data_IF_931310003476
#
_entry.id   IF_931310003476
#
_cell.length_a   1.000
_cell.length_b   1.000
_cell.length_c   1.000
_cell.angle_alpha   90.00
_cell.angle_beta   90.00
_cell.angle_gamma   90.00
#
_symmetry.space_group_name_H-M   'P 1'
#
loop_
_entity.id
_entity.type
_entity.pdbx_description
1 polymer ?
#
# COMPACT_ATOMS: atom_id res chain seq x y z
N UNK A 1 -42.33 -37.00 -24.49
CA UNK A 1 -41.75 -35.86 -23.99
C UNK A 1 -40.35 -36.01 -23.75
N UNK A 2 -38.97 -35.34 -24.35
CA UNK A 2 -37.92 -35.97 -23.92
C UNK A 2 -37.65 -34.73 -22.69
N UNK A 3 -36.83 -35.04 -21.46
CA UNK A 3 -36.42 -34.88 -20.66
C UNK A 3 -35.14 -34.08 -20.92
N UNK A 4 -34.87 -32.88 -20.80
CA UNK A 4 -33.75 -32.03 -20.75
C UNK A 4 -32.73 -32.17 -19.70
N UNK A 5 -31.70 -33.10 -20.08
CA UNK A 5 -31.08 -33.14 -19.13
C UNK A 5 -29.81 -32.19 -18.74
N UNK A 6 -30.39 -31.35 -17.38
CA UNK A 6 -29.32 -30.31 -16.97
C UNK A 6 -28.05 -30.22 -16.64
N UNK A 7 -27.83 -29.25 -18.21
CA UNK A 7 -25.98 -29.10 -18.39
C UNK A 7 -25.48 -28.56 -17.46
N UNK A 8 -24.98 -29.28 -16.04
CA UNK A 8 -24.32 -28.82 -15.02
C UNK A 8 -22.78 -27.89 -16.13
N UNK A 9 -22.93 -26.98 -16.31
CA UNK A 9 -21.20 -26.55 -16.31
C UNK A 9 -20.30 -26.65 -15.69
N UNK A 10 -19.55 -27.45 -15.55
CA UNK A 10 -18.07 -27.15 -14.46
C UNK A 10 -17.65 -25.90 -14.38
N UNK A 11 -18.04 -25.29 -13.60
CA UNK A 11 -17.34 -23.91 -13.01
C UNK A 11 -16.36 -23.51 -12.57
N UNK A 12 -14.89 -24.61 -13.12
CA UNK A 12 -13.63 -23.94 -12.95
C UNK A 12 -13.90 -22.04 -13.53
N UNK A 13 -14.08 -21.23 -12.41
CA UNK A 13 -14.01 -19.87 -12.18
C UNK A 13 -12.42 -19.92 -12.50
N UNK A 14 -11.90 -19.35 -13.44
CA UNK A 14 -10.49 -19.69 -13.29
C UNK A 14 -9.83 -17.93 -12.49
N UNK A 15 -8.78 -18.47 -12.52
CA UNK A 15 -7.96 -16.98 -11.34
C UNK A 15 -8.10 -15.17 -12.07
N UNK A 16 -8.51 -15.68 -13.10
CA UNK A 16 -8.65 -14.36 -14.20
C UNK A 16 -10.07 -13.61 -13.99
N UNK A 17 -11.40 -14.78 -14.20
CA UNK A 17 -12.12 -14.32 -13.62
C UNK A 17 -12.82 -13.56 -12.62
N UNK A 18 -12.01 -13.74 -11.35
CA UNK A 18 -11.85 -12.77 -10.30
C UNK A 18 -11.74 -11.65 -10.70
N UNK A 19 -10.62 -11.40 -11.73
CA UNK A 19 -9.99 -10.05 -11.44
C UNK A 19 -10.47 -9.06 -13.00
N UNK A 20 -11.00 -10.05 -13.86
CA UNK A 20 -11.72 -9.54 -15.09
C UNK A 20 -12.60 -10.04 -15.41
N UNK A 21 -13.74 -9.19 -15.66
CA UNK A 21 -15.12 -9.73 -16.52
C UNK A 21 -15.19 -10.22 -17.55
N UNK A 22 -16.43 -10.81 -17.88
CA UNK A 22 -16.74 -11.35 -19.73
C UNK A 22 -15.89 -10.47 -20.54
N UNK A 23 -16.16 -8.90 -20.16
CA UNK A 23 -16.00 -8.04 -21.22
C UNK A 23 -14.50 -7.52 -21.05
N UNK A 24 -13.62 -8.06 -20.34
CA UNK A 24 -12.31 -7.61 -19.95
C UNK A 24 -11.91 -6.13 -19.44
N UNK A 25 -13.19 -6.19 -18.79
CA UNK A 25 -13.51 -4.77 -17.83
C UNK A 25 -12.75 -5.35 -16.50
N UNK A 26 -11.73 -4.81 -15.95
CA UNK A 26 -11.36 -4.91 -14.20
C UNK A 26 -12.35 -4.64 -13.66
N UNK A 27 -12.57 -5.98 -12.76
CA UNK A 27 -13.45 -5.79 -11.31
C UNK A 27 -13.20 -5.16 -10.32
N UNK A 28 -11.95 -4.68 -10.00
CA UNK A 28 -11.12 -4.04 -8.75
C UNK A 28 -11.62 -2.54 -8.84
N UNK A 29 -12.11 -1.99 -9.42
CA UNK A 29 -12.14 -0.93 -9.29
C UNK A 29 -13.12 -0.54 -7.58
N UNK A 30 -11.98 0.33 -7.21
CA UNK A 30 -11.94 1.21 -5.65
C UNK A 30 -12.97 2.46 -5.85
N UNK A 31 -13.42 3.38 -5.19
CA UNK A 31 -13.81 4.25 -5.46
C UNK A 31 -12.91 5.57 -5.39
N UNK A 32 -12.66 6.30 -5.83
CA UNK A 32 -11.95 7.40 -5.72
C UNK A 32 -11.84 7.96 -4.37
N UNK A 33 -12.73 8.33 -3.88
CA UNK A 33 -12.69 8.79 -2.56
C UNK A 33 -12.15 7.88 -1.10
N UNK A 34 -12.24 6.85 -1.07
CA UNK A 34 -11.65 5.47 -0.25
C UNK A 34 -10.10 5.44 -0.98
N UNK A 35 -9.84 5.65 -2.45
CA UNK A 35 -8.28 5.60 -2.40
C UNK A 35 -7.72 7.34 -1.76
N UNK A 36 -8.30 8.11 -2.12
CA UNK A 36 -7.68 9.31 -1.98
C UNK A 36 -7.66 9.09 -0.11
N UNK A 37 -8.84 8.77 0.44
CA UNK A 37 -8.42 8.80 1.94
C UNK A 37 -7.51 8.01 2.34
N UNK A 38 -6.75 6.38 1.87
CA UNK A 38 -6.08 5.71 2.25
C UNK A 38 -4.42 6.51 1.62
N UNK A 39 -4.55 7.12 0.54
CA UNK A 39 -3.67 7.82 0.25
C UNK A 39 -2.80 9.27 1.39
N UNK A 40 -4.04 9.66 1.57
CA UNK A 40 -3.88 10.88 3.20
C UNK A 40 -3.35 10.04 4.18
N UNK A 41 -4.22 8.90 4.31
CA UNK A 41 -3.38 8.07 5.74
C UNK A 41 -1.65 7.99 5.62
N UNK A 42 -1.69 7.14 3.95
CA UNK A 42 0.06 6.77 3.68
C UNK A 42 0.77 7.97 4.02
N UNK A 43 0.69 9.33 3.50
CA UNK A 43 1.31 10.44 3.66
C UNK A 43 1.33 10.94 4.91
N UNK A 44 0.47 10.58 5.83
CA UNK A 44 0.44 10.91 7.56
C UNK A 44 1.63 10.45 8.16
N UNK A 45 1.30 8.63 7.57
CA UNK A 45 2.47 8.01 8.16
C UNK A 45 3.72 8.08 7.85
N UNK A 46 3.86 8.68 6.44
CA UNK A 46 5.19 8.66 5.63
C UNK A 46 5.88 9.52 6.40
N UNK A 47 5.41 10.48 6.86
CA UNK A 47 5.70 12.16 7.63
C UNK A 47 6.40 11.53 9.15
N UNK A 48 6.07 10.52 9.67
CA UNK A 48 6.29 9.95 11.20
C UNK A 48 8.13 9.82 11.18
N UNK A 49 8.59 10.05 11.63
CA UNK A 49 10.15 10.01 11.46
C UNK A 49 10.26 9.42 13.34
N UNK A 50 11.29 8.67 13.61
CA UNK A 50 11.88 8.96 14.93
C UNK A 50 12.84 9.54 15.17
N UNK A 51 13.05 10.28 15.75
CA UNK A 51 14.09 11.33 16.08
C UNK A 51 14.94 10.86 17.36
N UNK A 52 16.09 10.67 17.83
CA UNK A 52 16.41 9.96 18.56
C UNK A 52 17.27 11.36 19.48
N UNK A 53 17.06 11.58 20.55
CA UNK A 53 17.94 13.38 21.20
C UNK A 53 19.10 12.53 21.34
N UNK A 54 19.18 11.70 21.77
CA UNK A 54 21.16 11.15 22.19
C UNK A 54 21.33 10.37 20.65
N UNK A 55 22.50 10.35 19.81
CA UNK A 55 22.56 9.93 18.56
C UNK A 55 23.35 8.64 18.73
N UNK A 56 22.53 7.38 18.74
CA UNK A 56 23.78 6.19 18.78
C UNK A 56 24.80 5.86 17.57
N UNK A 57 25.95 6.44 18.33
CA UNK A 57 27.14 5.50 17.30
C UNK A 57 27.38 4.50 17.12
N UNK A 58 27.00 4.09 15.82
CA UNK A 58 27.53 2.28 16.12
C UNK A 58 29.06 2.38 14.93
N UNK A 59 30.08 2.84 15.65
CA UNK A 59 31.50 2.93 14.67
C UNK A 59 31.39 4.36 14.04
N UNK A 60 31.43 4.58 12.85
CA UNK A 60 31.47 5.18 12.45
C UNK A 60 30.66 6.26 11.62
N UNK A 61 29.17 5.20 12.01
CA UNK A 61 27.92 5.52 11.49
C UNK A 61 27.29 6.35 12.72
N UNK A 62 26.54 7.41 12.73
CA UNK A 62 25.80 7.58 13.70
C UNK A 62 24.22 7.73 13.02
N UNK A 63 23.71 7.32 13.62
CA UNK A 63 21.91 7.30 13.82
C UNK A 63 21.31 7.90 14.66
N UNK A 64 21.24 9.02 14.00
CA UNK A 64 19.73 10.08 14.22
C UNK A 64 18.72 9.90 14.31
N UNK A 65 18.14 9.37 13.67
CA UNK A 65 16.43 9.46 12.75
C UNK A 65 16.42 8.04 12.16
N UNK A 66 14.94 7.40 12.18
CA UNK A 66 14.99 6.36 12.02
C UNK A 66 13.12 6.22 10.89
N UNK A 67 12.92 6.40 9.87
CA UNK A 67 12.04 6.22 9.28
C UNK A 67 10.92 5.70 9.57
N UNK A 68 10.59 5.21 10.39
CA UNK A 68 9.76 4.08 11.02
C UNK A 68 8.36 4.35 10.51
N UNK A 69 7.37 5.57 10.21
CA UNK A 69 6.69 6.02 9.75
C UNK A 69 6.39 5.15 7.94
N UNK A 70 7.72 5.00 7.48
CA UNK A 70 8.04 4.93 6.19
C UNK A 70 7.75 3.05 6.10
N UNK A 71 8.49 2.59 6.92
CA UNK A 71 8.70 1.08 6.85
C UNK A 71 7.02 0.74 7.83
N UNK A 72 6.33 1.12 8.80
CA UNK A 72 5.11 0.58 8.88
C UNK A 72 3.74 1.13 7.56
N UNK A 73 3.91 2.24 6.76
CA UNK A 73 3.69 2.70 5.94
C UNK A 73 3.80 1.12 4.90
N UNK A 74 5.04 1.24 4.32
CA UNK A 74 5.32 0.13 3.09
C UNK A 74 4.48 -1.58 3.99
N UNK A 75 4.49 -1.92 4.95
CA UNK A 75 3.66 -2.73 5.72
C UNK A 75 2.29 -3.48 5.26
N UNK A 76 2.15 -1.95 5.72
CA UNK A 76 0.46 -1.58 5.58
C UNK A 76 -0.08 -1.99 4.16
N UNK A 77 0.94 -1.00 2.83
CA UNK A 77 0.71 -0.94 1.91
C UNK A 77 0.65 -2.70 1.06
N UNK A 78 1.55 -3.50 1.77
CA UNK A 78 1.34 -4.97 1.53
C UNK A 78 0.23 -5.26 1.75
N UNK A 79 0.20 -5.40 2.62
CA UNK A 79 -1.61 -5.85 3.64
C UNK A 79 -2.83 -5.62 3.41
N UNK A 80 -2.55 -4.15 3.07
CA UNK A 80 -3.94 -3.75 2.39
C UNK A 80 -4.59 -3.36 0.81
N UNK A 81 -3.56 -3.16 0.12
CA UNK A 81 -3.73 -2.75 -0.99
C UNK A 81 -3.60 -4.59 -1.84
N UNK A 82 -4.62 -5.01 -2.87
CA UNK A 82 -4.43 -5.87 -3.63
C UNK A 82 -4.56 -5.46 -4.89
N UNK A 83 -4.34 -4.16 -5.16
CA UNK A 83 -4.52 -4.39 -6.46
C UNK A 83 -3.25 -3.17 -6.95
N UNK A 84 -2.16 -3.83 -8.23
CA UNK A 84 -1.04 -3.45 -8.44
C UNK A 84 -0.47 -2.24 -8.84
N UNK A 85 -1.54 -1.82 -9.68
CA UNK A 85 -1.34 -0.58 -9.71
C UNK A 85 -1.36 0.84 -8.70
N UNK A 86 -2.44 0.41 -7.86
CA UNK A 86 -2.58 1.11 -6.62
C UNK A 86 -1.43 1.31 -5.71
N UNK A 87 -0.93 -0.65 -5.38
CA UNK A 87 0.53 -0.37 -4.71
C UNK A 87 1.50 0.41 -5.36
N UNK A 88 1.61 0.74 -6.41
CA UNK A 88 2.45 1.37 -7.17
C UNK A 88 2.45 2.53 -6.59
N UNK A 89 1.80 3.35 -7.18
CA UNK A 89 1.72 4.72 -6.41
C UNK A 89 1.68 5.19 -5.33
N UNK A 90 1.45 4.22 -4.10
CA UNK A 90 1.75 3.99 -3.18
C UNK A 90 2.94 4.15 -2.47
N UNK A 91 3.51 2.85 -3.07
CA UNK A 91 4.82 3.06 -2.51
C UNK A 91 5.74 4.64 -3.07
N UNK A 92 5.52 5.03 -4.46
CA UNK A 92 6.03 6.47 -5.19
C UNK A 92 5.65 7.02 -4.06
N UNK A 93 4.48 7.32 -3.86
CA UNK A 93 3.69 8.19 -2.97
C UNK A 93 4.85 8.52 -0.96
N UNK A 94 4.89 7.12 -0.87
CA UNK A 94 5.22 7.28 0.67
C UNK A 94 6.96 7.51 0.81
N UNK A 95 7.66 6.73 -0.09
CA UNK A 95 8.98 7.11 -0.46
C UNK A 95 9.44 8.57 -0.79
N UNK A 96 8.46 9.51 -1.52
CA UNK A 96 8.91 10.57 -1.94
C UNK A 96 8.45 11.44 -0.58
N UNK A 97 7.35 11.54 0.15
CA UNK A 97 6.91 12.23 1.55
C UNK A 97 7.98 11.65 2.30
N UNK A 98 8.33 10.56 2.86
CA UNK A 98 9.74 10.34 3.74
C UNK A 98 10.62 10.99 3.41
N UNK A 99 11.45 10.88 2.04
CA UNK A 99 12.75 11.43 1.59
C UNK A 99 11.88 13.26 1.96
N UNK A 100 11.48 13.74 1.26
CA UNK A 100 10.71 15.34 1.84
C UNK A 100 10.45 15.53 3.25
N UNK A 101 10.11 14.88 3.99
CA UNK A 101 9.97 14.84 5.47
C UNK A 101 11.53 14.35 6.16
N UNK A 102 12.25 13.93 5.77
CA UNK A 102 13.65 13.96 6.12
C UNK A 102 14.60 14.90 6.82
N UNK A 103 14.57 16.10 5.53
CA UNK A 103 14.83 17.10 5.84
C UNK A 103 13.71 18.61 6.74
N UNK A 104 12.68 18.00 7.61
CA UNK A 104 11.97 18.80 7.92
C UNK A 104 11.97 18.42 9.63
N UNK A 105 11.70 18.57 10.67
CA UNK A 105 11.69 18.69 11.91
C UNK A 105 10.52 18.07 12.77
N UNK A 106 10.38 17.52 11.62
CA UNK A 106 8.93 16.68 11.89
C UNK A 106 8.72 15.22 12.02
N UNK A 107 8.14 14.64 13.40
CA UNK A 107 8.36 13.39 14.10
C UNK A 107 8.47 13.28 15.30
N UNK A 108 8.62 12.45 15.76
CA UNK A 108 8.22 11.61 17.31
C UNK A 108 9.95 11.96 17.91
N UNK A 109 10.11 12.83 18.99
CA UNK A 109 11.58 12.99 19.40
C UNK A 109 11.60 12.13 20.58
N UNK A 110 12.10 10.94 20.84
CA UNK A 110 12.38 10.28 22.07
C UNK A 110 14.20 10.35 22.27
#
# INVERSE_FOLDING_TARGET
MAKQKSRTYARNRSKASSITNRKGRERLYENDSTFFVKLVVCVVLAALWLRLKQPIELGVVVIQALPAGLIVGLLLVVSVEKYQFNRKIWYVTLILMAIVTSFTPVGIMI
#
